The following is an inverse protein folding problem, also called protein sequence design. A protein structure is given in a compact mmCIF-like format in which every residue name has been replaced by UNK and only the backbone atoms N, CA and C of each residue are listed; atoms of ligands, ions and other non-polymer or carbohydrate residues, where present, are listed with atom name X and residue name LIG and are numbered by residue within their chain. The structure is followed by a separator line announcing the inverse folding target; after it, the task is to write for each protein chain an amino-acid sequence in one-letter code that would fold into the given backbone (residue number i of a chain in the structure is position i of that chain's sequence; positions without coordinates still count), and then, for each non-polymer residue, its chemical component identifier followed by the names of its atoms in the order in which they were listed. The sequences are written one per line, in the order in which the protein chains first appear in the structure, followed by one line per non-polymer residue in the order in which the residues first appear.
data_IF_389259185900
#
_entry.id   IF_389259185900
#
_cell.length_a   1.000
_cell.length_b   1.000
_cell.length_c   1.000
_cell.angle_alpha   90.00
_cell.angle_beta   90.00
_cell.angle_gamma   90.00
#
_symmetry.space_group_name_H-M   'P 1'
#
loop_
_entity.id
_entity.type
_entity.pdbx_description
1 polymer ?
#
# COMPACT_ATOMS: atom_id res chain seq x y z
N UNK A 1 25.16 3.40 1.99
CA UNK A 1 25.53 3.63 3.24
C UNK A 1 26.17 2.67 4.29
N UNK A 2 27.33 3.47 4.54
CA UNK A 2 28.21 3.12 5.66
C UNK A 2 27.13 2.82 7.02
N UNK A 3 26.99 1.57 7.56
CA UNK A 3 26.45 1.41 8.79
C UNK A 3 27.65 2.10 9.76
N UNK A 4 27.09 2.95 10.10
CA UNK A 4 27.21 3.59 11.46
C UNK A 4 27.91 3.20 12.69
N UNK A 5 28.63 2.11 12.98
CA UNK A 5 28.67 0.92 14.40
C UNK A 5 29.17 1.86 15.24
N UNK A 6 27.56 1.99 15.63
CA UNK A 6 27.89 2.51 17.22
C UNK A 6 28.24 2.12 18.40
N UNK A 7 29.10 1.66 19.15
CA UNK A 7 29.65 0.85 20.28
C UNK A 7 28.48 1.08 21.10
N UNK A 8 28.36 0.26 22.06
CA UNK A 8 27.46 0.23 23.05
C UNK A 8 27.35 1.07 23.74
N UNK A 9 28.30 1.72 24.60
CA UNK A 9 27.98 3.34 25.06
C UNK A 9 27.52 3.97 24.30
N UNK A 10 27.64 4.45 23.46
CA UNK A 10 27.38 5.47 22.09
C UNK A 10 26.19 5.30 21.62
N UNK A 11 25.55 3.92 21.75
CA UNK A 11 24.14 3.73 21.71
C UNK A 11 23.62 4.60 22.85
N UNK A 12 23.89 3.94 24.16
CA UNK A 12 23.17 4.31 25.40
C UNK A 12 23.18 5.79 26.21
N UNK A 13 24.10 6.25 25.55
CA UNK A 13 23.97 7.86 25.36
C UNK A 13 22.82 8.60 24.34
N UNK A 14 22.96 8.15 23.12
CA UNK A 14 22.19 8.55 21.59
C UNK A 14 20.90 8.58 22.70
N UNK A 15 20.76 7.08 23.57
CA UNK A 15 19.47 6.62 24.08
C UNK A 15 18.84 7.65 25.17
N UNK A 16 20.07 8.46 25.63
CA UNK A 16 18.95 8.89 27.23
C UNK A 16 19.41 10.38 26.71
N UNK A 17 19.99 10.99 25.35
CA UNK A 17 19.54 11.76 25.07
C UNK A 17 17.98 11.90 23.84
N UNK A 18 17.48 11.38 23.71
CA UNK A 18 16.84 10.60 22.54
C UNK A 18 15.33 11.24 24.07
N UNK A 19 15.88 10.52 24.92
CA UNK A 19 14.94 10.48 26.15
C UNK A 19 14.68 12.03 26.62
N UNK A 20 15.38 12.78 26.41
CA UNK A 20 15.26 14.42 26.92
C UNK A 20 14.23 14.97 25.58
N UNK A 21 13.77 14.53 24.82
CA UNK A 21 13.54 14.98 23.12
C UNK A 21 14.27 15.75 22.49
N UNK A 22 15.85 15.45 22.76
CA UNK A 22 16.70 15.93 21.58
C UNK A 22 16.62 15.97 20.32
N UNK A 23 16.01 16.78 19.18
CA UNK A 23 15.37 16.00 17.89
C UNK A 23 16.66 15.75 17.00
N UNK A 24 18.34 16.17 17.32
CA UNK A 24 19.05 15.90 17.04
C UNK A 24 19.52 14.34 16.77
N UNK A 25 19.39 14.01 18.56
CA UNK A 25 19.66 12.66 18.96
C UNK A 25 18.44 11.77 18.58
N UNK A 26 17.49 12.20 18.42
CA UNK A 26 16.30 11.33 18.03
C UNK A 26 16.51 10.91 16.26
N UNK A 27 16.84 12.16 15.43
CA UNK A 27 17.09 12.00 14.00
C UNK A 27 18.15 10.73 13.91
N UNK A 28 19.43 10.53 14.23
CA UNK A 28 20.42 9.65 14.32
C UNK A 28 19.94 8.49 14.62
N UNK A 29 19.31 8.56 16.03
CA UNK A 29 18.30 7.37 16.36
C UNK A 29 17.65 6.40 14.99
N UNK A 30 16.69 7.12 14.45
CA UNK A 30 15.83 6.81 13.01
C UNK A 30 16.65 6.48 12.04
N UNK A 31 17.61 7.37 11.97
CA UNK A 31 18.91 7.08 10.83
C UNK A 31 19.54 5.46 11.12
N UNK A 32 19.56 5.43 12.24
CA UNK A 32 20.45 3.96 12.52
C UNK A 32 19.63 3.33 12.66
N UNK A 33 18.30 3.29 13.13
CA UNK A 33 17.62 1.99 13.41
C UNK A 33 16.48 1.94 12.57
N UNK A 34 16.07 2.43 11.34
CA UNK A 34 14.69 2.55 10.69
C UNK A 34 14.85 1.43 10.13
N UNK A 35 16.06 0.50 9.23
CA UNK A 35 15.87 -0.73 8.45
C UNK A 35 15.44 -1.64 9.23
N UNK A 36 15.39 -1.78 11.09
CA UNK A 36 15.17 -2.36 11.97
C UNK A 36 13.48 -2.53 12.32
N UNK A 37 13.30 -1.17 12.21
CA UNK A 37 11.56 -0.60 12.86
C UNK A 37 11.01 -1.26 11.32
N UNK A 38 11.55 -1.09 10.32
CA UNK A 38 10.53 -1.47 8.84
C UNK A 38 10.61 -3.04 8.87
N UNK A 39 11.37 -3.22 8.64
CA UNK A 39 11.84 -5.04 8.65
C UNK A 39 11.06 -5.48 9.77
N UNK A 40 11.05 -5.02 11.20
CA UNK A 40 10.68 -6.08 12.28
C UNK A 40 9.30 -6.52 11.46
N UNK A 41 8.24 -6.54 11.35
CA UNK A 41 6.76 -7.05 11.13
C UNK A 41 6.98 -8.07 10.15
N UNK A 42 7.72 -7.28 8.92
CA UNK A 42 7.86 -8.81 8.03
C UNK A 42 8.72 -9.78 8.12
N UNK A 43 9.68 -9.80 9.11
CA UNK A 43 10.84 -10.55 9.64
C UNK A 43 10.03 -11.74 10.92
N UNK A 44 9.81 -11.16 11.63
CA UNK A 44 9.07 -11.70 12.95
C UNK A 44 7.34 -11.78 12.66
N UNK A 45 6.70 -11.23 11.72
CA UNK A 45 5.30 -11.73 11.90
C UNK A 45 4.53 -11.80 9.97
N UNK A 46 5.67 -11.82 9.60
CA UNK A 46 6.07 -12.16 7.75
C UNK A 46 4.87 -11.25 7.05
N UNK A 47 4.59 -9.88 7.73
CA UNK A 47 3.81 -9.06 7.02
C UNK A 47 4.07 -8.78 6.20
N UNK A 48 3.09 -7.68 4.97
CA UNK A 48 3.37 -7.50 3.18
C UNK A 48 4.72 -6.02 3.34
N UNK A 49 5.20 -5.73 2.74
CA UNK A 49 5.93 -4.20 2.49
C UNK A 49 4.42 -3.42 2.73
N UNK A 50 3.54 -3.34 2.66
CA UNK A 50 2.82 -2.36 2.71
C UNK A 50 2.21 -2.02 4.04
N UNK A 51 2.09 -3.23 4.95
CA UNK A 51 1.85 -3.46 6.89
C UNK A 51 3.17 -2.92 7.30
N UNK A 52 4.12 -3.26 6.67
CA UNK A 52 5.44 -2.65 6.79
C UNK A 52 5.60 -0.96 7.17
N UNK A 53 5.18 -0.41 5.71
CA UNK A 53 5.26 0.53 5.34
C UNK A 53 4.34 1.56 6.53
N UNK A 54 3.07 0.92 6.96
CA UNK A 54 1.91 1.60 7.77
C UNK A 54 2.40 1.30 9.27
N UNK A 55 2.98 0.34 9.56
CA UNK A 55 3.56 -0.08 10.87
C UNK A 55 4.36 1.22 11.49
N UNK A 56 5.69 1.01 10.43
CA UNK A 56 6.81 2.28 10.56
C UNK A 56 6.13 3.55 10.82
N UNK A 57 5.21 4.25 10.27
CA UNK A 57 4.96 5.40 10.76
C UNK A 57 3.96 5.67 11.39
N UNK A 58 3.35 4.29 11.66
CA UNK A 58 2.87 4.07 13.24
C UNK A 58 4.13 4.28 14.44
N UNK A 59 5.07 3.41 14.24
CA UNK A 59 5.94 3.33 15.19
C UNK A 59 6.59 4.87 15.62
N UNK A 60 7.23 5.33 14.08
CA UNK A 60 8.10 6.70 14.10
C UNK A 60 7.14 7.46 14.84
N UNK A 61 5.74 7.69 14.36
CA UNK A 61 4.58 9.01 15.64
C UNK A 61 4.95 8.63 16.96
N UNK A 62 4.74 7.40 17.71
CA UNK A 62 5.00 7.26 18.77
C UNK A 62 6.57 7.00 19.55
N UNK A 63 7.13 7.16 18.68
CA UNK A 63 8.70 7.25 18.68
C UNK A 63 9.54 8.40 18.78
N UNK A 64 8.82 9.47 18.10
CA UNK A 64 9.56 10.93 17.63
C UNK A 64 9.38 11.44 18.76
N UNK A 65 8.24 11.12 19.74
CA UNK A 65 8.43 12.39 21.07
C UNK A 65 9.82 12.34 22.35
N UNK A 66 10.25 11.07 21.71
CA UNK A 66 11.25 10.55 22.65
C UNK A 66 10.83 9.85 24.53
N UNK A 67 9.72 10.08 24.92
CA UNK A 67 9.06 9.58 26.01
C UNK A 67 9.23 8.24 26.33
N UNK A 68 9.15 7.54 25.35
CA UNK A 68 9.26 5.69 25.69
C UNK A 68 10.81 5.44 25.37
N UNK A 69 11.46 6.20 25.25
CA UNK A 69 13.17 5.78 25.81
C UNK A 69 13.58 6.13 27.04
N UNK A 70 12.57 7.24 27.67
CA UNK A 70 12.73 7.42 29.60
C UNK A 70 12.60 6.28 29.73
N UNK A 71 11.64 4.88 29.53
CA UNK A 71 11.39 3.48 30.31
C UNK A 71 12.32 2.53 30.50
N UNK A 72 13.67 2.67 29.30
CA UNK A 72 14.99 2.05 29.13
C UNK A 72 16.10 2.07 30.89
N UNK A 73 16.11 1.02 31.66
CA UNK A 73 16.44 1.32 32.53
C UNK A 73 17.73 -0.06 32.94
N UNK A 74 18.33 -0.03 31.51
CA UNK A 74 20.21 -0.72 31.06
C UNK A 74 19.74 -2.10 31.90
N UNK A 75 18.52 -2.76 32.54
CA UNK A 75 18.46 -4.03 32.60
C UNK A 75 19.12 -5.49 31.65
N UNK A 76 18.75 -4.71 30.68
CA UNK A 76 18.87 -6.01 29.44
C UNK A 76 20.12 -5.07 27.94
N UNK A 77 20.58 -5.67 26.99
CA UNK A 77 21.02 -4.50 25.66
C UNK A 77 19.89 -3.99 25.54
N UNK A 78 20.09 -2.49 25.26
CA UNK A 78 19.10 -1.59 24.21
C UNK A 78 18.28 -2.29 23.38
N UNK A 79 19.30 -3.07 22.14
CA UNK A 79 18.50 -4.25 21.22
C UNK A 79 17.36 -4.94 21.62
N UNK A 80 17.39 -5.58 22.78
CA UNK A 80 17.00 -6.59 23.51
C UNK A 80 15.47 -5.94 23.83
N UNK A 81 15.40 -5.16 24.22
CA UNK A 81 14.39 -3.89 25.31
C UNK A 81 13.82 -3.33 23.83
N UNK A 82 14.49 -3.23 22.88
CA UNK A 82 13.69 -2.25 21.68
C UNK A 82 13.17 -2.87 20.78
N UNK A 83 13.57 -4.33 20.54
CA UNK A 83 12.56 -5.15 20.29
C UNK A 83 11.39 -5.70 20.75
N UNK A 84 11.54 -5.31 22.22
CA UNK A 84 10.11 -5.73 22.83
C UNK A 84 9.37 -4.49 22.83
N UNK A 85 9.65 -3.66 22.32
CA UNK A 85 8.76 -1.88 22.06
C UNK A 85 8.57 -2.34 20.85
N UNK A 86 9.45 -2.92 20.02
CA UNK A 86 8.62 -2.81 18.19
C UNK A 86 7.34 -4.34 18.41
N UNK A 87 7.69 -5.08 19.14
CA UNK A 87 6.70 -6.07 19.09
C UNK A 87 5.48 -5.40 19.59
N UNK A 88 5.14 -4.85 20.87
CA UNK A 88 4.38 -3.98 21.69
C UNK A 88 3.34 -3.04 20.44
N UNK A 89 4.00 -2.32 20.39
CA UNK A 89 3.60 -1.80 19.06
C UNK A 89 3.13 -2.13 17.74
N UNK A 90 3.54 -3.43 17.29
CA UNK A 90 3.02 -3.74 16.23
C UNK A 90 1.80 -4.18 16.86
N UNK A 91 1.28 -4.97 18.55
CA UNK A 91 0.17 -5.45 18.61
C UNK A 91 -0.81 -4.51 18.70
N UNK A 92 -0.40 -3.51 19.48
CA UNK A 92 -1.54 -2.09 19.46
C UNK A 92 -2.06 -1.48 17.78
N UNK A 93 -0.79 -1.64 17.00
CA UNK A 93 -1.38 -1.40 15.63
C UNK A 93 -2.30 -2.08 14.97
N UNK A 94 -2.30 -3.84 14.90
CA UNK A 94 -2.62 -4.49 14.06
C UNK A 94 -4.51 -4.59 15.04
N UNK A 95 -3.94 -4.29 16.79
CA UNK A 95 -5.59 -3.92 16.72
C UNK A 95 -6.10 -3.09 16.54
N UNK A 96 -5.89 -1.65 16.31
CA UNK A 96 -6.37 -0.94 15.97
C UNK A 96 -6.79 -1.09 14.16
N UNK A 97 -5.84 -1.99 13.54
CA UNK A 97 -6.20 -1.78 12.04
C UNK A 97 -7.88 -3.02 12.61
N UNK A 98 -7.81 -3.79 13.59
CA UNK A 98 -9.06 -4.56 13.64
C UNK A 98 -10.19 -4.01 14.15
N UNK A 99 -10.24 -3.06 14.56
CA UNK A 99 -11.61 -1.85 14.86
C UNK A 99 -12.33 -1.89 13.40
N UNK A 100 -11.19 -1.04 12.84
CA UNK A 100 -11.65 -0.34 11.53
C UNK A 100 -12.44 -1.19 10.16
N UNK A 101 -11.80 -2.38 10.39
CA UNK A 101 -12.72 -3.73 9.60
C UNK A 101 -14.20 -4.10 9.88
N UNK A 102 -14.67 -3.30 10.80
CA UNK A 102 -15.98 -3.83 11.61
C UNK A 102 -16.78 -3.49 10.49
N UNK A 103 -16.47 -1.84 10.02
CA UNK A 103 -17.34 -1.75 8.88
C UNK A 103 -17.89 -1.73 7.59
N UNK A 104 -18.26 -2.90 7.74
CA UNK A 104 -18.95 -3.13 6.16
C UNK A 104 -19.76 -2.11 6.00
N UNK A 105 -19.12 -1.29 5.13
CA UNK A 105 -19.98 -0.51 3.83
C UNK A 105 -20.93 -1.14 3.11
N UNK A 106 -22.24 -1.13 3.48
CA UNK A 106 -22.99 -1.79 2.31
C UNK A 106 -23.27 -1.18 1.47
N UNK A 107 -22.72 -1.52 0.17
CA UNK A 107 -23.78 -0.68 -1.18
C UNK A 107 -24.40 -0.47 -1.72
N UNK A 108 -25.13 0.38 -1.43
CA UNK A 108 -26.71 0.86 -1.99
C UNK A 108 -26.66 1.27 -3.22
N UNK A 109 -27.93 1.30 -3.76
CA UNK A 109 -28.02 1.44 -5.82
C UNK A 109 -28.39 2.73 -5.81
N UNK A 110 -28.94 2.84 -7.22
CA UNK A 110 -29.63 4.58 -6.93
C UNK A 110 -30.93 4.43 -6.56
N UNK A 111 -31.56 3.43 -6.03
CA UNK A 111 -32.60 3.00 -5.48
C UNK A 111 -32.97 2.86 -3.70
N UNK A 112 -31.57 2.99 -3.23
CA UNK A 112 -31.56 2.88 -2.02
C UNK A 112 -31.21 1.39 -1.45
N UNK A 113 -31.17 -0.03 -2.14
CA UNK A 113 -31.48 -1.02 -1.85
C UNK A 113 -29.99 -1.50 -1.87
N UNK A 114 -29.28 -2.17 -0.72
CA UNK A 114 -28.50 -2.85 -0.50
C UNK A 114 -28.09 -4.24 -1.95
N UNK A 115 -26.81 -4.08 -2.26
CA UNK A 115 -26.72 -4.69 -3.01
C UNK A 115 -25.71 -5.86 -3.05
N UNK A 116 -25.89 -7.04 -3.53
CA UNK A 116 -24.57 -8.06 -3.66
C UNK A 116 -24.62 -8.40 -4.92
N UNK A 117 -25.34 -8.12 -5.87
CA UNK A 117 -25.39 -8.66 -7.36
C UNK A 117 -25.18 -7.68 -8.22
N UNK A 118 -24.57 -8.62 -9.70
CA UNK A 118 -24.14 -7.42 -10.31
C UNK A 118 -24.98 -6.47 -11.24
N UNK A 119 -26.65 -6.98 -11.15
CA UNK A 119 -27.72 -6.45 -11.97
C UNK A 119 -28.27 -4.85 -11.32
N UNK A 120 -27.60 -4.46 -10.16
CA UNK A 120 -27.58 -3.42 -9.48
C UNK A 120 -26.13 -2.14 -9.81
N UNK A 121 -25.15 -3.09 -10.40
CA UNK A 121 -23.68 -2.36 -10.53
C UNK A 121 -23.85 -1.82 -11.84
N UNK A 122 -24.29 -0.28 -10.96
CA UNK A 122 -24.26 0.84 -12.52
C UNK A 122 -22.96 0.83 -13.78
N UNK A 123 -23.90 1.07 -15.19
CA UNK A 123 -22.75 0.55 -15.95
C UNK A 123 -22.22 2.21 -16.64
N UNK A 124 -21.45 2.58 -15.44
CA UNK A 124 -20.61 3.81 -16.08
C UNK A 124 -19.46 4.33 -16.96
N UNK A 125 -19.79 3.13 -18.03
CA UNK A 125 -18.60 2.72 -19.35
C UNK A 125 -18.91 4.65 -20.12
N UNK A 126 -19.68 5.36 -20.46
CA UNK A 126 -19.95 6.21 -21.58
C UNK A 126 -19.41 7.18 -20.95
N UNK A 127 -19.93 7.49 -18.98
CA UNK A 127 -19.09 8.85 -18.69
C UNK A 127 -17.49 8.82 -18.27
N UNK A 128 -16.97 7.49 -18.50
CA UNK A 128 -15.55 7.24 -17.86
C UNK A 128 -14.38 7.91 -18.16
N UNK A 129 -14.58 8.09 -19.65
CA UNK A 129 -13.34 8.19 -20.84
C UNK A 129 -13.26 9.39 -20.76
N UNK A 130 -14.09 10.68 -20.95
CA UNK A 130 -13.58 12.13 -20.91
C UNK A 130 -13.37 12.13 -19.48
N UNK A 131 -14.15 11.97 -18.22
CA UNK A 131 -13.85 11.91 -16.98
C UNK A 131 -12.84 11.63 -16.80
N UNK A 132 -12.10 10.22 -17.24
CA UNK A 132 -10.47 9.65 -17.47
C UNK A 132 -9.68 10.75 -17.37
N UNK A 133 -9.76 11.49 -18.76
CA UNK A 133 -8.78 12.57 -19.13
C UNK A 133 -8.81 14.02 -18.42
N UNK A 134 -9.47 14.45 -18.47
CA UNK A 134 -9.91 14.87 -17.43
C UNK A 134 -9.04 15.20 -15.99
N UNK A 135 -9.18 13.90 -15.12
CA UNK A 135 -8.34 13.32 -13.99
C UNK A 135 -6.94 13.35 -13.95
N UNK A 136 -6.75 12.70 -15.51
CA UNK A 136 -5.00 12.48 -15.40
C UNK A 136 -4.27 14.10 -15.96
N UNK A 137 -5.16 15.21 -16.45
CA UNK A 137 -4.24 16.14 -16.80
C UNK A 137 -4.48 16.85 -14.85
N UNK A 138 -5.24 16.91 -14.05
CA UNK A 138 -5.37 17.45 -13.21
C UNK A 138 -4.62 16.73 -12.26
N UNK A 139 -4.25 15.44 -12.24
CA UNK A 139 -3.53 14.95 -11.09
C UNK A 139 -1.66 15.19 -11.96
N UNK A 140 -1.56 15.50 -13.16
CA UNK A 140 0.10 15.79 -13.80
C UNK A 140 -0.32 17.16 -13.08
N UNK A 141 -0.69 17.98 -13.25
CA UNK A 141 -0.93 19.37 -12.50
C UNK A 141 -0.21 19.44 -10.97
N UNK A 142 -1.37 18.76 -10.32
CA UNK A 142 -1.04 18.54 -8.89
C UNK A 142 0.33 17.48 -8.59
N UNK A 143 0.81 16.86 -9.68
CA UNK A 143 2.00 16.37 -9.20
C UNK A 143 2.90 17.12 -9.24
N UNK A 144 3.33 18.04 -10.17
CA UNK A 144 4.36 18.89 -10.46
C UNK A 144 3.90 20.51 -9.35
N UNK A 145 3.18 20.56 -8.89
CA UNK A 145 3.80 21.25 -7.54
C UNK A 145 3.90 20.75 -6.42
N UNK A 146 4.21 19.36 -6.70
CA UNK A 146 5.02 18.73 -5.37
C UNK A 146 6.69 19.15 -5.84
N UNK A 147 7.54 18.99 -4.45
CA UNK A 147 8.76 19.17 -4.25
C UNK A 147 9.26 17.87 -4.76
N UNK A 148 10.57 18.24 -5.83
CA UNK A 148 11.22 17.67 -7.10
C UNK A 148 11.38 15.73 -6.30
N UNK A 149 12.15 16.12 -4.78
CA UNK A 149 12.54 15.73 -3.85
C UNK A 149 11.62 14.22 -3.70
N UNK A 150 10.62 14.62 -3.53
CA UNK A 150 8.88 13.62 -2.61
C UNK A 150 8.60 13.44 -4.65
N UNK A 151 8.16 13.77 -5.07
CA UNK A 151 7.84 13.30 -6.72
C UNK A 151 8.93 12.31 -7.24
N UNK A 152 9.94 12.23 -7.15
CA UNK A 152 10.27 11.10 -7.53
C UNK A 152 10.24 10.10 -6.39
N UNK A 153 9.78 10.23 -5.17
CA UNK A 153 10.06 9.13 -4.80
C UNK A 153 8.80 8.26 -5.03
N UNK A 154 7.01 9.10 -4.89
CA UNK A 154 6.38 8.63 -5.52
C UNK A 154 6.49 8.06 -7.05
N UNK A 155 7.10 8.77 -8.02
CA UNK A 155 7.27 7.88 -9.36
C UNK A 155 7.89 6.82 -8.95
N UNK A 156 9.02 6.83 -8.46
CA UNK A 156 9.66 5.35 -8.63
C UNK A 156 8.61 4.48 -7.31
N UNK A 157 8.13 4.82 -6.53
CA UNK A 157 6.93 4.22 -5.99
C UNK A 157 6.41 3.43 -6.82
N UNK A 158 5.58 4.04 -8.13
CA UNK A 158 5.06 3.52 -9.15
C UNK A 158 5.57 3.53 -10.60
N UNK A 159 7.17 3.04 -10.78
CA UNK A 159 7.82 3.29 -11.90
C UNK A 159 7.28 2.48 -13.03
N UNK A 160 6.61 1.41 -12.50
CA UNK A 160 5.58 0.56 -13.93
C UNK A 160 4.76 1.18 -14.40
N UNK A 161 4.27 1.92 -13.83
CA UNK A 161 2.61 3.13 -14.81
C UNK A 161 3.88 4.47 -14.81
N UNK A 162 4.67 5.05 -14.17
CA UNK A 162 5.20 6.34 -14.51
C UNK A 162 6.40 6.64 -14.27
N UNK A 163 7.13 7.43 -15.58
CA UNK A 163 8.33 8.08 -15.50
C UNK A 163 8.93 9.02 -15.00
N UNK A 164 10.23 8.67 -15.15
CA UNK A 164 10.98 9.96 -14.93
C UNK A 164 11.65 10.47 -15.98
N UNK A 165 11.09 12.10 -15.81
CA UNK A 165 11.98 13.28 -16.16
C UNK A 165 13.23 13.22 -16.69
N UNK A 166 13.98 13.34 -17.50
CA UNK A 166 15.16 14.11 -17.51
C UNK A 166 16.11 14.74 -16.22
N UNK A 167 14.96 15.32 -16.02
CA UNK A 167 15.38 16.66 -14.88
C UNK A 167 15.20 15.62 -13.16
N UNK A 168 14.53 14.61 -13.63
CA UNK A 168 14.74 14.63 -11.89
C UNK A 168 15.59 13.22 -12.03
N UNK A 169 16.11 12.10 -13.36
CA UNK A 169 17.02 11.48 -13.36
C UNK A 169 18.74 12.39 -12.95
N UNK A 170 18.30 13.44 -13.98
CA UNK A 170 19.56 14.56 -13.38
C UNK A 170 20.05 14.56 -11.71
N UNK A 171 18.65 14.97 -11.35
CA UNK A 171 18.80 15.01 -10.06
C UNK A 171 19.04 14.08 -8.86
N UNK A 172 18.56 12.65 -9.18
CA UNK A 172 18.90 11.31 -8.60
C UNK A 172 20.76 11.24 -9.08
N UNK A 173 21.05 11.74 -10.10
CA UNK A 173 22.78 11.37 -10.12
C UNK A 173 23.70 12.40 -9.19
N UNK A 174 23.27 13.24 -9.23
CA UNK A 174 23.66 14.32 -8.36
C UNK A 174 23.99 14.52 -7.27
N UNK A 175 22.82 14.02 -6.39
CA UNK A 175 22.22 13.68 -5.22
C UNK A 175 23.06 12.17 -5.01
N UNK A 176 23.09 11.15 -5.46
CA UNK A 176 23.63 10.01 -5.16
C UNK A 176 25.06 10.16 -5.61
N UNK A 177 25.79 11.20 -6.37
CA UNK A 177 27.26 10.83 -6.87
C UNK A 177 27.42 9.92 -7.98
N UNK A 178 26.25 9.52 -8.62
CA UNK A 178 26.32 8.01 -9.94
C UNK A 178 26.29 8.77 -11.06
N UNK A 179 26.35 7.66 -12.31
CA UNK A 179 26.23 8.12 -13.64
C UNK A 179 24.55 7.93 -13.82
N UNK A 180 24.20 8.98 -14.56
CA UNK A 180 22.52 9.17 -15.40
C UNK A 180 22.09 7.42 -15.72
N UNK A 181 23.46 6.91 -16.52
CA UNK A 181 23.58 5.72 -17.58
C UNK A 181 23.20 4.41 -16.43
N UNK A 182 23.79 4.65 -15.47
CA UNK A 182 23.55 3.44 -14.06
C UNK A 182 22.08 3.42 -13.35
N UNK A 183 21.56 4.91 -13.31
CA UNK A 183 20.09 5.05 -12.88
C UNK A 183 19.51 4.56 -14.21
N UNK A 184 19.77 4.99 -14.98
CA UNK A 184 18.35 4.45 -15.99
C UNK A 184 18.78 2.76 -16.64
N UNK A 185 19.50 2.45 -16.33
CA UNK A 185 20.07 0.64 -16.25
C UNK A 185 18.96 0.35 -14.84
N UNK A 186 19.39 0.76 -14.07
CA UNK A 186 18.60 0.40 -12.79
C UNK A 186 17.25 0.40 -12.96
N UNK A 187 16.74 1.72 -13.38
CA UNK A 187 14.95 1.79 -13.58
C UNK A 187 14.28 0.82 -14.65
N UNK A 188 15.38 0.93 -15.68
CA UNK A 188 14.86 -0.28 -17.35
C UNK A 188 14.69 -1.60 -16.38
N UNK A 189 15.88 -1.64 -15.25
CA UNK A 189 15.86 -3.49 -14.94
C UNK A 189 14.49 -3.46 -13.57
N UNK A 190 14.54 -2.78 -13.21
CA UNK A 190 13.26 -2.65 -11.59
C UNK A 190 11.70 -2.52 -12.89
N UNK A 191 11.65 -2.01 -14.08
CA UNK A 191 10.05 -2.15 -15.22
C UNK A 191 10.24 -3.67 -14.88
N UNK A 192 11.56 -4.14 -16.24
CA UNK A 192 11.32 -5.65 -16.15
C UNK A 192 11.06 -6.86 -15.41
N UNK A 193 11.31 -6.50 -14.11
CA UNK A 193 10.78 -7.42 -12.92
C UNK A 193 9.52 -6.63 -12.93
N UNK A 194 9.23 -5.62 -12.61
CA UNK A 194 7.60 -5.71 -12.31
C UNK A 194 6.67 -6.10 -13.52
N UNK A 195 7.34 -6.28 -14.30
CA UNK A 195 6.16 -6.45 -15.28
C UNK A 195 5.27 -7.63 -15.66
N UNK A 196 6.37 -8.98 -14.82
CA UNK A 196 6.14 -10.56 -14.39
C UNK A 196 5.11 -10.16 -13.17
N UNK A 197 5.75 -9.39 -12.26
CA UNK A 197 3.90 -9.28 -10.90
C UNK A 197 3.02 -8.60 -12.08
N UNK A 198 2.61 -7.76 -12.82
CA UNK A 198 1.59 -6.88 -13.51
C UNK A 198 0.81 -8.26 -14.51
N UNK A 199 1.91 -9.32 -15.06
CA UNK A 199 1.09 -9.96 -15.79
C UNK A 199 0.33 -10.92 -14.61
N UNK A 200 0.45 -11.79 -13.38
CA UNK A 200 0.29 -11.87 -12.00
C UNK A 200 -1.14 -11.08 -12.08
N UNK A 201 -1.27 -10.06 -11.70
CA UNK A 201 -2.42 -9.26 -11.76
C UNK A 201 -3.28 -8.84 -12.63
N UNK A 202 -2.77 -9.11 -13.78
CA UNK A 202 -4.04 -9.11 -14.86
C UNK A 202 -4.55 -10.68 -15.24
N UNK A 203 -3.95 -11.69 -15.00
CA UNK A 203 -4.48 -13.28 -14.67
C UNK A 203 -5.55 -13.12 -13.79
N UNK A 204 -5.01 -12.23 -12.18
CA UNK A 204 -6.22 -12.22 -11.36
C UNK A 204 -7.74 -11.26 -11.80
N UNK A 205 -7.46 -10.81 -12.48
CA UNK A 205 -8.33 -9.81 -13.22
C UNK A 205 -9.28 -10.74 -13.96
N UNK A 206 -8.17 -11.47 -15.23
CA UNK A 206 -9.17 -12.19 -15.98
C UNK A 206 -9.94 -13.54 -15.42
N UNK A 207 -9.76 -13.80 -14.00
CA UNK A 207 -10.35 -14.72 -12.78
C UNK A 207 -11.20 -13.92 -12.50
N UNK A 208 -11.41 -12.56 -12.14
CA UNK A 208 -12.57 -11.94 -12.22
C UNK A 208 -13.50 -11.94 -13.17
N UNK A 209 -13.16 -11.54 -14.08
CA UNK A 209 -13.78 -11.69 -15.65
C UNK A 209 -14.50 -13.43 -15.77
N UNK A 210 -13.68 -14.25 -15.63
CA UNK A 210 -14.31 -15.93 -15.59
C UNK A 210 -14.66 -16.06 -14.34
N UNK A 211 -15.14 -15.48 -13.86
CA UNK A 211 -16.24 -15.62 -12.24
C UNK A 211 -17.66 -15.23 -12.56
N UNK A 212 -17.38 -13.89 -13.27
CA UNK A 212 -18.21 -13.05 -13.64
C UNK A 212 -18.95 -14.18 -14.99
N UNK A 213 -18.34 -14.03 -16.28
CA UNK A 213 -18.83 -15.01 -17.26
C UNK A 213 -19.38 -16.52 -16.56
N UNK A 214 -18.98 -17.20 -15.73
CA UNK A 214 -19.56 -18.42 -15.01
C UNK A 214 -21.05 -17.89 -14.33
N UNK A 215 -21.05 -16.83 -13.69
CA UNK A 215 -22.12 -16.59 -12.91
C UNK A 215 -23.52 -16.34 -13.74
N UNK A 216 -22.98 -15.42 -15.04
CA UNK A 216 -24.35 -15.61 -16.05
C UNK A 216 -24.47 -16.85 -16.16
N UNK A 217 -23.78 -18.13 -16.72
CA UNK A 217 -24.15 -19.10 -17.40
C UNK A 217 -24.59 -19.77 -16.45
N UNK A 218 -24.37 -20.26 -14.86
CA UNK A 218 -25.06 -20.82 -13.94
C UNK A 218 -26.59 -19.84 -13.49
N UNK A 219 -26.91 -18.66 -13.40
CA UNK A 219 -28.20 -18.32 -13.66
C UNK A 219 -28.58 -18.64 -14.93
N UNK A 220 -28.50 -18.39 -16.13
CA UNK A 220 -29.00 -18.93 -17.85
C UNK A 220 -29.45 -20.14 -17.24
N UNK A 221 -28.80 -21.72 -17.12
CA UNK A 221 -29.29 -22.53 -16.67
C UNK A 221 -30.06 -22.93 -15.80
N UNK A 222 -30.26 -21.96 -14.45
CA UNK A 222 -31.39 -21.72 -13.61
C UNK A 222 -32.18 -21.29 -14.15
N UNK A 223 -32.40 -20.28 -15.46
CA UNK A 223 -33.43 -19.49 -15.79
C UNK A 223 -33.93 -20.87 -16.93
N UNK A 224 -33.26 -21.57 -17.68
CA UNK A 224 -33.78 -22.64 -18.34
C UNK A 224 -33.97 -24.15 -17.36
N UNK A 225 -33.65 -24.52 -16.42
CA UNK A 225 -33.71 -26.02 -15.38
C UNK A 225 -34.48 -26.06 -14.95
N UNK A 226 -35.02 -24.70 -14.08
CA UNK A 226 -35.62 -24.51 -12.95
C UNK A 226 -37.13 -24.38 -13.28
N UNK A 227 -37.69 -24.89 -14.67
CA UNK A 227 -39.07 -24.92 -14.61
C UNK A 227 -39.53 -26.09 -14.73
N UNK A 228 -40.40 -26.42 -13.26
CA UNK A 228 -40.90 -27.34 -12.86
C UNK A 228 -40.34 -27.45 -11.24
N UNK A 229 -41.54 -28.50 -10.16
CA UNK A 229 -42.02 -28.25 -9.10
C UNK A 229 -41.23 -29.70 -8.41
N UNK A 230 -40.77 -30.60 -9.37
CA UNK A 230 -40.26 -31.88 -8.91
C UNK A 230 -38.88 -31.99 -7.79
N UNK A 231 -39.13 -32.76 -7.13
CA UNK A 231 -38.23 -33.18 -6.28
C UNK A 231 -36.20 -33.10 -6.80
N UNK A 232 -36.77 -33.24 -8.01
CA UNK A 232 -35.20 -33.48 -8.77
C UNK A 232 -35.38 -32.15 -9.40
N UNK A 233 -36.03 -31.50 -9.59
CA UNK A 233 -35.97 -30.00 -10.27
C UNK A 233 -35.64 -29.33 -8.81
N UNK A 234 -36.44 -29.33 -7.44
CA UNK A 234 -35.87 -28.64 -6.18
C UNK A 234 -34.28 -28.53 -6.09
N UNK A 235 -34.09 -30.00 -5.93
CA UNK A 235 -32.68 -30.41 -5.89
C UNK A 235 -31.27 -29.90 -6.86
N UNK A 236 -31.75 -29.66 -7.74
CA UNK A 236 -31.19 -28.97 -8.85
C UNK A 236 -30.91 -27.69 -8.39
N UNK A 237 -32.12 -27.00 -8.17
CA UNK A 237 -32.18 -25.30 -7.97
C UNK A 237 -31.02 -25.05 -6.70
N UNK A 238 -31.27 -26.17 -5.96
CA UNK A 238 -30.29 -25.80 -4.47
C UNK A 238 -28.85 -25.53 -4.63
N UNK A 239 -28.32 -27.06 -5.44
CA UNK A 239 -27.04 -26.80 -6.02
C UNK A 239 -26.44 -25.70 -6.52
N UNK A 240 -27.83 -25.49 -8.27
CA UNK A 240 -27.29 -24.32 -8.33
C UNK A 240 -26.83 -23.16 -7.83
N UNK A 241 -28.09 -22.59 -6.53
CA UNK A 241 -27.64 -21.83 -5.76
C UNK A 241 -26.68 -21.88 -4.98
N UNK A 242 -26.32 -22.82 -4.19
CA UNK A 242 -25.04 -23.10 -3.79
C UNK A 242 -23.48 -22.86 -4.77
N UNK A 243 -23.48 -23.14 -6.01
CA UNK A 243 -22.81 -22.95 -6.79
C UNK A 243 -22.66 -21.21 -7.08
N UNK A 244 -23.26 -20.54 -7.40
CA UNK A 244 -23.74 -18.95 -7.28
C UNK A 244 -23.10 -18.28 -6.03
N UNK A 245 -23.62 -18.52 -5.29
CA UNK A 245 -23.02 -18.11 -4.04
C UNK A 245 -22.05 -18.31 -3.75
N UNK A 246 -20.82 -18.93 -3.87
CA UNK A 246 -19.48 -19.96 -3.83
C UNK A 246 -18.77 -18.76 -5.04
N UNK A 247 -19.41 -19.00 -5.88
CA UNK A 247 -18.92 -17.83 -6.93
C UNK A 247 -18.97 -16.46 -6.87
N UNK A 248 -19.94 -15.75 -6.28
CA UNK A 248 -20.23 -14.29 -6.08
C UNK A 248 -19.06 -14.22 -4.81
N UNK A 249 -19.21 -15.07 -4.03
CA UNK A 249 -18.12 -14.52 -2.39
C UNK A 249 -16.61 -15.21 -3.20
N UNK A 250 -16.39 -15.68 -4.33
CA UNK A 250 -15.14 -15.64 -4.72
C UNK A 250 -14.76 -14.23 -5.70
N UNK A 251 -15.65 -13.61 -6.23
CA UNK A 251 -15.97 -12.27 -6.89
C UNK A 251 -15.05 -11.40 -6.30
N UNK A 252 -16.38 -11.40 -5.15
CA UNK A 252 -16.79 -10.40 -3.98
C UNK A 252 -14.64 -10.26 -3.41
N UNK A 253 -14.41 -11.21 -3.23
CA UNK A 253 -13.01 -11.58 -2.40
C UNK A 253 -12.30 -11.04 -3.34
N UNK A 254 -12.03 -11.14 -4.51
CA UNK A 254 -10.83 -10.40 -5.48
C UNK A 254 -10.91 -8.82 -5.88
N UNK A 255 -12.53 -8.63 -6.13
CA UNK A 255 -13.51 -7.29 -5.86
C UNK A 255 -12.55 -6.28 -4.85
N UNK A 256 -12.68 -6.82 -4.19
CA UNK A 256 -12.43 -6.44 -2.38
C UNK A 256 -10.56 -5.91 -2.93
N UNK A 257 -10.16 -7.00 -2.97
CA UNK A 257 -7.95 -6.62 -2.97
C UNK A 257 -8.24 -6.16 -4.06
N UNK A 258 -8.71 -5.65 -5.54
CA UNK A 258 -8.50 -4.95 -6.28
C UNK A 258 -8.64 -3.39 -5.77
N UNK A 259 -10.12 -3.48 -5.23
CA UNK A 259 -10.13 -1.55 -4.31
C UNK A 259 -9.21 -1.36 -3.34
N UNK A 260 -8.92 -2.26 -2.65
CA UNK A 260 -7.69 -2.27 -1.90
C UNK A 260 -6.31 -1.29 -2.24
N UNK A 261 -6.13 -1.81 -3.60
CA UNK A 261 -4.97 -1.35 -4.87
C UNK A 261 -3.73 -3.09 -4.37
N UNK A 262 -4.72 -3.94 -4.27
CA UNK A 262 -3.33 -4.86 -4.44
C UNK A 262 -3.38 -5.45 -5.52
N UNK A 263 -3.96 -5.05 -6.28
CA UNK A 263 -3.79 -4.93 -8.25
C UNK A 263 -2.71 -4.52 -8.83
N UNK A 264 -2.17 -2.89 -8.19
CA UNK A 264 -1.18 -2.21 -8.46
C UNK A 264 0.13 -2.35 -8.23
N UNK A 265 0.90 -2.62 -9.12
CA UNK A 265 2.06 -2.69 -9.35
C UNK A 265 3.20 -1.50 -8.47
N UNK A 266 3.66 -2.22 -7.32
CA UNK A 266 4.24 -0.62 -5.96
C UNK A 266 5.96 -1.45 -6.60
N UNK A 267 6.53 -0.63 -6.52
CA UNK A 267 8.17 -0.99 -6.40
C UNK A 267 8.34 -0.96 -4.82
N UNK A 268 9.10 -2.62 -4.75
CA UNK A 268 9.68 -2.59 -3.37
C UNK A 268 10.57 -1.38 -2.68
N UNK A 269 10.03 -1.11 -1.21
CA UNK A 269 10.82 0.52 -0.97
C UNK A 269 11.98 0.18 -1.02
N UNK A 270 12.88 -1.67 -0.64
CA UNK A 270 14.36 -1.15 -0.52
C UNK A 270 15.42 -0.85 -1.67
N UNK A 271 14.25 -1.04 -3.09
CA UNK A 271 15.03 -0.61 -4.35
C UNK A 271 14.88 0.95 -4.55
N UNK A 272 13.72 1.66 -4.14
CA UNK A 272 13.62 3.14 -4.07
C UNK A 272 14.58 3.51 -2.97
N UNK A 273 14.89 3.21 -1.71
CA UNK A 273 15.73 3.44 -0.99
C UNK A 273 17.13 3.06 -1.39
N UNK A 274 17.20 2.58 -2.10
CA UNK A 274 19.15 2.32 -2.68
C UNK A 274 19.04 2.93 -3.67
N UNK A 275 18.43 3.42 -4.35
CA UNK A 275 18.29 4.29 -5.90
C UNK A 275 18.68 5.75 -5.36
N UNK A 276 17.36 6.06 -4.30
CA UNK A 276 17.77 7.36 -3.89
C UNK A 276 19.25 7.59 -2.58
N UNK A 277 19.33 6.83 -2.03
CA UNK A 277 20.26 6.40 -0.97
C UNK A 277 20.20 7.12 0.10
N UNK A 278 18.64 6.59 0.53
CA UNK A 278 17.58 7.01 1.88
C UNK A 278 17.13 5.76 2.19
N UNK A 279 16.70 5.58 3.79
CA UNK A 279 15.88 4.34 4.22
C UNK A 279 15.19 4.17 3.71
N UNK A 280 14.60 3.01 4.36
CA UNK A 280 13.57 2.54 3.94
C UNK A 280 12.27 3.34 5.05
N UNK A 281 12.47 3.76 6.03
CA UNK A 281 11.64 4.47 6.66
C UNK A 281 11.28 5.89 6.00
N UNK A 282 12.24 6.18 5.91
CA UNK A 282 12.61 7.60 4.25
C UNK A 282 11.74 7.53 3.52
N UNK A 283 11.49 6.20 2.56
CA UNK A 283 10.35 6.15 1.60
C UNK A 283 8.84 6.09 1.76
N UNK A 284 8.81 5.55 3.66
CA UNK A 284 7.21 5.05 3.68
C UNK A 284 6.98 6.68 4.24
N UNK A 285 7.81 7.28 5.08
CA UNK A 285 7.37 8.41 5.26
C UNK A 285 7.02 9.62 4.31
N UNK A 286 7.96 9.99 3.20
CA UNK A 286 7.77 10.74 2.15
C UNK A 286 6.73 10.72 1.17
N UNK A 287 6.68 8.90 0.74
CA UNK A 287 5.42 8.76 0.20
C UNK A 287 3.79 8.95 0.85
N UNK A 288 3.73 8.60 1.86
CA UNK A 288 2.48 9.08 2.59
C UNK A 288 2.09 10.48 2.80
N UNK A 289 3.22 11.52 2.94
CA UNK A 289 3.12 12.98 2.92
C UNK A 289 2.53 13.01 1.43
N UNK A 290 3.27 12.78 0.73
CA UNK A 290 3.02 12.86 -1.08
C UNK A 290 1.41 12.28 -1.11
N UNK A 291 0.93 11.38 -0.82
CA UNK A 291 -0.21 10.80 -0.65
C UNK A 291 -1.70 11.45 -0.12
N UNK A 292 -0.97 11.93 0.71
CA UNK A 292 -1.57 12.89 1.82
C UNK A 292 -1.82 14.23 0.89
N UNK A 293 -1.04 14.79 0.12
CA UNK A 293 -0.96 16.26 -0.23
C UNK A 293 -1.34 15.97 -1.89
N UNK A 294 -1.28 14.74 -2.06
CA UNK A 294 -1.65 14.86 -3.76
C UNK A 294 -3.80 14.55 -3.13
N UNK A 295 -4.04 13.81 -2.24
CA UNK A 295 -5.03 13.57 -1.66
C UNK A 295 -5.96 14.96 -1.77
N UNK A 296 -5.51 15.96 -0.67
CA UNK A 296 -6.04 17.34 -0.41
C UNK A 296 -5.92 18.06 -1.31
N UNK A 297 -4.76 18.09 -2.73
CA UNK A 297 -5.41 18.76 -3.43
C UNK A 297 -6.39 18.43 -4.61
N UNK A 298 -6.11 17.10 -4.92
CA UNK A 298 -7.23 16.42 -5.66
C UNK A 298 -8.79 16.98 -4.92
N UNK A 299 -9.02 16.86 -3.68
CA UNK A 299 -10.44 17.04 -3.28
C UNK A 299 -10.56 18.49 -3.29
N UNK A 300 -9.54 19.07 -2.88
CA UNK A 300 -9.85 20.44 -3.44
C UNK A 300 -10.27 21.38 -5.19
N UNK A 301 -9.78 20.60 -5.71
CA UNK A 301 -10.66 20.96 -7.15
C UNK A 301 -11.06 20.14 -7.76
N UNK A 302 -11.73 19.02 -7.37
CA UNK A 302 -12.97 18.57 -7.50
C UNK A 302 -14.24 19.19 -6.44
N UNK A 303 -13.70 19.61 -5.24
CA UNK A 303 -15.12 20.47 -4.62
C UNK A 303 -15.35 21.96 -5.20
N UNK A 304 -14.56 22.31 -6.36
CA UNK A 304 -14.34 23.51 -7.32
C UNK A 304 -15.48 23.47 -8.33
N UNK A 305 -15.38 22.17 -8.61
CA UNK A 305 -16.00 21.95 -9.66
C UNK A 305 -17.21 21.62 -9.90
#
# INVERSE_FOLDING_TARGET
MEQTTYSTEEILELVKECGTGNEKALQKFFDHYSQDIYNFPIRVFHLTEDDASDYYIYAFERLKSGKRFKSFVGKSSFKTWFFSVLRNLLIDWQRTKREVKTQTVSKVNKEGKEYSTIEDEPDKRADALAHALDVSDQFQSVLSTIKMENRIVFKLSFVYYLHLDPEEILYIAEKTTRPEEEIRSEILSLREELSNREEENLKMEDKITSLYLNILDLKEQKKQKAQGDSVEAQYYKERLDHALAKKYEQRKKLIEKKQKGHFLVRTPYREIARILGISEGGVSVTLLRVLEKIQKKMHSVAGES
#
